data_IF_001835291526
#
_entry.id   IF_001835291526
#
_cell.length_a   1.000
_cell.length_b   1.000
_cell.length_c   1.000
_cell.angle_alpha   90.00
_cell.angle_beta   90.00
_cell.angle_gamma   90.00
#
_symmetry.space_group_name_H-M   'P 1'
#
loop_
_entity.id
_entity.type
_entity.pdbx_description
1 polymer ?
#
# COMPACT_ATOMS: atom_id res chain seq x y z
N UNK A 1 8.69 8.83 -5.01
CA UNK A 1 8.45 7.73 -3.99
C UNK A 1 9.49 6.52 -4.15
N UNK A 2 9.22 6.05 -5.22
CA UNK A 2 9.88 4.43 -5.76
C UNK A 2 11.23 4.32 -5.20
N UNK A 3 12.12 5.80 -5.52
CA UNK A 3 13.56 5.32 -4.94
C UNK A 3 13.32 5.11 -3.20
N UNK A 4 12.36 5.72 -2.43
CA UNK A 4 12.57 5.70 -0.68
C UNK A 4 11.98 4.20 -0.80
N UNK A 5 11.65 3.39 -1.45
CA UNK A 5 10.94 1.78 -0.95
C UNK A 5 11.67 0.88 -1.31
N UNK A 6 13.39 1.05 -1.92
CA UNK A 6 14.03 0.42 -2.31
C UNK A 6 14.53 -0.46 -1.15
N UNK A 7 13.74 -0.38 -0.07
CA UNK A 7 14.39 -0.97 1.39
C UNK A 7 13.09 -1.04 2.14
N UNK A 8 13.15 -2.43 2.33
CA UNK A 8 12.22 -2.97 3.24
C UNK A 8 12.37 -2.60 4.20
N UNK A 9 12.86 -2.30 4.83
CA UNK A 9 13.02 -1.64 6.63
C UNK A 9 12.60 -0.20 6.71
N UNK A 10 12.19 0.09 5.48
CA UNK A 10 11.99 2.13 5.90
C UNK A 10 9.94 1.61 5.94
N UNK A 11 9.30 0.87 4.91
CA UNK A 11 8.36 0.44 4.79
C UNK A 11 7.37 0.16 6.22
N UNK A 12 6.29 1.12 6.70
CA UNK A 12 5.21 0.59 7.96
C UNK A 12 3.90 0.86 7.75
N UNK A 13 3.44 -0.03 8.15
CA UNK A 13 1.89 -0.37 8.22
C UNK A 13 1.40 0.58 9.68
N UNK A 14 0.34 1.75 8.99
CA UNK A 14 0.66 2.65 10.17
C UNK A 14 -0.48 2.50 10.98
N UNK A 15 -1.54 1.54 10.43
CA UNK A 15 -2.36 1.57 11.33
C UNK A 15 -2.97 -0.20 10.94
N UNK A 16 -3.54 -0.61 12.59
CA UNK A 16 -3.88 -2.12 12.67
C UNK A 16 -5.05 -2.85 11.25
N UNK A 17 -5.59 -1.75 11.15
CA UNK A 17 -6.24 -2.66 9.66
C UNK A 17 -5.46 -2.65 8.31
N UNK A 18 -4.31 -1.73 8.77
CA UNK A 18 -3.43 -1.82 7.22
C UNK A 18 -2.92 -3.38 7.52
N UNK A 19 -2.31 -3.54 8.98
CA UNK A 19 -1.65 -4.78 9.03
C UNK A 19 -2.48 -5.35 8.37
N UNK A 20 -3.63 -6.04 8.98
CA UNK A 20 -4.42 -6.97 8.76
C UNK A 20 -4.57 -7.30 7.26
N UNK A 21 -5.10 -5.65 6.66
CA UNK A 21 -4.83 -6.00 4.99
C UNK A 21 -3.75 -6.46 4.40
N UNK A 22 -2.48 -6.07 4.85
CA UNK A 22 -1.30 -6.33 4.16
C UNK A 22 -1.41 -8.16 4.79
N UNK A 23 -1.82 -8.50 5.88
CA UNK A 23 -1.56 -10.06 6.04
C UNK A 23 -2.50 -11.18 5.20
N UNK A 24 -4.00 -10.42 4.65
CA UNK A 24 -4.93 -10.68 4.29
C UNK A 24 -4.68 -11.08 3.40
N UNK A 25 -3.88 -9.58 2.25
CA UNK A 25 -4.20 -9.68 0.66
C UNK A 25 -2.65 -10.14 0.10
N UNK A 26 -1.28 -10.13 1.00
CA UNK A 26 -0.14 -10.34 0.58
C UNK A 26 0.33 -11.70 1.57
N UNK A 27 -0.34 -12.35 2.31
CA UNK A 27 0.58 -13.30 3.62
C UNK A 27 1.53 -13.14 4.24
N UNK A 28 1.37 -11.66 4.71
CA UNK A 28 2.80 -10.85 5.09
C UNK A 28 4.14 -11.00 4.49
N UNK A 29 3.92 -10.98 2.89
CA UNK A 29 5.01 -11.02 2.08
C UNK A 29 5.03 -9.94 1.51
N UNK A 30 6.44 -8.87 2.53
CA UNK A 30 6.18 -7.56 1.97
C UNK A 30 6.90 -7.42 0.62
N UNK A 31 7.56 -8.30 0.06
CA UNK A 31 8.40 -8.38 -1.27
C UNK A 31 7.09 -8.34 -2.26
N UNK A 32 5.97 -8.87 -2.09
CA UNK A 32 5.30 -8.48 -3.24
C UNK A 32 4.45 -6.90 -3.16
N UNK A 33 4.93 -6.61 -1.39
CA UNK A 33 4.17 -5.13 -1.26
C UNK A 33 4.69 -4.32 -1.98
N UNK A 34 6.13 -4.55 -1.86
CA UNK A 34 7.43 -3.36 -2.58
C UNK A 34 7.42 -3.89 -4.40
N UNK A 35 7.12 -4.55 -5.15
CA UNK A 35 6.48 -4.98 -5.70
C UNK A 35 5.71 -4.49 -6.50
N UNK A 36 4.77 -3.75 -5.69
CA UNK A 36 3.15 -3.47 -6.55
C UNK A 36 3.74 -2.02 -6.15
N UNK A 37 4.02 -1.32 -4.96
CA UNK A 37 4.79 -0.26 -5.09
C UNK A 37 5.83 0.12 -6.18
N UNK A 38 6.57 -0.52 -6.26
CA UNK A 38 7.79 -0.40 -7.79
C UNK A 38 6.72 0.09 -8.95
N UNK A 39 5.92 -0.94 -8.98
CA UNK A 39 4.72 -1.18 -10.21
C UNK A 39 4.08 0.21 -10.95
N UNK A 40 3.82 1.22 -9.40
CA UNK A 40 3.44 2.23 -9.53
C UNK A 40 3.66 3.11 -10.55
N UNK A 41 2.77 4.04 -11.49
CA UNK A 41 2.69 4.96 -12.39
C UNK A 41 2.02 6.29 -11.81
N UNK A 42 2.76 7.30 -12.46
CA UNK A 42 2.15 9.01 -12.41
C UNK A 42 0.95 8.84 -12.32
N UNK A 43 0.05 8.13 -13.71
CA UNK A 43 -1.29 7.63 -13.67
C UNK A 43 -2.15 7.33 -12.63
N UNK A 44 -1.38 6.22 -11.77
CA UNK A 44 -2.32 5.57 -10.48
C UNK A 44 -2.47 6.67 -9.73
N UNK A 45 -1.81 7.87 -9.29
CA UNK A 45 -2.04 9.25 -8.18
C UNK A 45 -3.87 9.01 -8.21
N UNK A 46 -4.05 10.00 -7.32
CA UNK A 46 -5.34 10.13 -7.31
C UNK A 46 -5.56 11.73 -6.52
N UNK A 47 -4.95 12.09 -5.45
CA UNK A 47 -5.13 12.64 -4.70
C UNK A 47 -4.08 13.05 -3.99
N UNK A 48 -4.18 13.95 -3.15
CA UNK A 48 -3.45 14.54 -1.47
C UNK A 48 -4.26 14.48 -0.27
N UNK A 49 -4.40 13.88 0.47
CA UNK A 49 -5.21 13.98 1.65
C UNK A 49 -4.40 13.68 3.18
N UNK A 50 -5.05 14.37 4.11
CA UNK A 50 -4.65 13.70 5.49
C UNK A 50 -5.86 12.86 5.67
N UNK A 51 -4.75 12.12 6.53
CA UNK A 51 -5.27 10.91 7.18
C UNK A 51 -4.96 10.60 8.48
N UNK A 52 -5.77 10.11 9.22
CA UNK A 52 -5.87 9.88 10.94
C UNK A 52 -5.38 8.43 11.19
N UNK A 53 -4.64 8.32 12.13
CA UNK A 53 -4.41 6.45 12.30
C UNK A 53 -5.35 5.95 13.39
N UNK A 54 -6.24 6.83 13.64
CA UNK A 54 -7.07 6.40 14.62
C UNK A 54 -7.60 6.50 16.41
N UNK A 55 -6.05 7.11 16.36
CA UNK A 55 -5.14 7.48 17.47
C UNK A 55 -4.86 9.08 17.98
N UNK A 56 -5.93 9.67 17.08
CA UNK A 56 -5.30 11.24 16.96
C UNK A 56 -4.27 11.83 16.17
N UNK A 57 -3.48 11.06 15.60
CA UNK A 57 -2.21 11.45 14.45
C UNK A 57 -1.97 11.16 13.43
N UNK A 58 -2.47 12.56 13.12
CA UNK A 58 -2.24 13.01 11.43
C UNK A 58 -1.13 13.42 10.64
N UNK A 59 -1.58 12.90 9.12
CA UNK A 59 -0.26 12.53 8.37
C UNK A 59 -0.97 13.33 7.05
N UNK A 60 -0.39 14.22 5.67
CA UNK A 60 -0.36 14.16 4.93
C UNK A 60 -0.07 13.18 3.94
N UNK A 61 -0.91 12.70 3.15
CA UNK A 61 -0.84 11.97 2.34
C UNK A 61 -1.01 11.78 0.79
N UNK A 62 -0.24 11.19 -0.04
CA UNK A 62 -0.30 10.77 -1.22
C UNK A 62 -1.25 9.45 -1.66
N UNK A 63 -2.37 9.00 -2.31
CA UNK A 63 -3.36 8.24 -2.47
C UNK A 63 -3.39 7.71 -3.60
N UNK A 64 -3.13 6.64 -4.11
CA UNK A 64 -2.94 5.92 -5.62
C UNK A 64 -3.81 4.62 -5.71
N UNK A 65 -4.27 4.53 -6.75
CA UNK A 65 -5.14 2.69 -7.09
C UNK A 65 -4.34 2.41 -8.37
N UNK A 66 -4.00 1.43 -7.91
CA UNK A 66 -3.76 0.56 -9.24
C UNK A 66 -4.35 -1.31 -9.48
N UNK A 67 -4.73 -0.95 -10.63
CA UNK A 67 -5.63 -2.51 -10.52
C UNK A 67 -4.55 -3.19 -11.74
N UNK A 68 -4.52 -4.55 -10.86
CA UNK A 68 -3.82 -5.84 -11.18
C UNK A 68 -4.40 -6.88 -11.64
N UNK A 69 -4.18 -7.90 -12.13
CA UNK A 69 -4.96 -9.34 -12.10
C UNK A 69 -3.91 -10.16 -11.26
N UNK A 70 -4.81 -10.85 -10.21
CA UNK A 70 -4.27 -11.85 -9.13
C UNK A 70 -4.10 -13.17 -9.87
N UNK A 71 -3.90 -14.05 -9.43
CA UNK A 71 -3.83 -15.62 -9.90
C UNK A 71 -5.04 -15.81 -8.69
N UNK A 72 -6.39 -16.69 -8.60
CA UNK A 72 -6.62 -17.29 -7.34
C UNK A 72 -5.96 -18.25 -7.15
N UNK A 73 -5.83 -18.11 -5.84
CA UNK A 73 -4.67 -19.83 -5.48
C UNK A 73 -5.79 -21.06 -5.52
N UNK A 74 -6.89 -20.85 -5.27
CA UNK A 74 -7.63 -22.14 -4.83
C UNK A 74 -8.32 -22.41 -6.29
N UNK A 75 -8.52 -21.98 -7.22
CA UNK A 75 -9.12 -22.36 -8.85
C UNK A 75 -8.35 -21.96 -10.36
N UNK A 76 -7.33 -21.00 -10.32
CA UNK A 76 -6.49 -20.27 -11.40
C UNK A 76 -7.04 -19.45 -12.11
N UNK A 77 -7.95 -18.78 -11.50
CA UNK A 77 -8.56 -18.10 -12.63
C UNK A 77 -8.15 -16.47 -12.03
N UNK A 78 -7.52 -15.89 -13.29
CA UNK A 78 -7.78 -14.37 -13.42
C UNK A 78 -8.38 -13.85 -12.92
N UNK A 79 -8.32 -13.26 -11.60
CA UNK A 79 -8.92 -11.87 -11.06
C UNK A 79 -8.37 -10.78 -11.41
N UNK A 80 -9.40 -9.57 -11.31
CA UNK A 80 -9.28 -8.27 -11.60
C UNK A 80 -9.14 -7.37 -9.79
N UNK A 81 -7.73 -7.03 -9.44
CA UNK A 81 -8.05 -6.87 -7.81
C UNK A 81 -7.73 -5.07 -8.24
N UNK A 82 -8.28 -4.41 -7.30
CA UNK A 82 -8.12 -3.08 -7.10
C UNK A 82 -7.44 -2.92 -5.95
N UNK A 83 -5.75 -2.04 -6.13
CA UNK A 83 -5.51 -2.01 -4.54
C UNK A 83 -5.30 -0.47 -4.64
N UNK A 84 -5.56 0.39 -3.19
CA UNK A 84 -5.52 1.82 -2.45
C UNK A 84 -4.09 1.49 -1.82
N UNK A 85 -3.45 2.51 -2.63
CA UNK A 85 -2.14 3.03 -1.14
C UNK A 85 -2.37 3.98 -0.93
N UNK A 86 -2.04 4.55 -0.06
CA UNK A 86 -2.05 5.97 0.71
C UNK A 86 -0.19 5.78 1.14
N UNK A 87 0.40 6.94 0.95
CA UNK A 87 2.10 7.06 1.66
C UNK A 87 1.90 8.35 2.44
N UNK A 88 2.59 8.21 3.53
CA UNK A 88 3.12 9.43 4.40
C UNK A 88 4.81 9.55 4.48
N UNK A 89 5.25 10.44 4.34
CA UNK A 89 6.96 10.55 4.87
C UNK A 89 6.79 11.24 6.09
N UNK A 90 7.43 10.78 7.18
CA UNK A 90 7.61 10.93 8.11
C UNK A 90 8.53 12.03 8.76
N UNK A 91 8.77 12.62 9.38
CA UNK A 91 10.22 13.61 9.61
C UNK A 91 11.76 12.77 9.73
N UNK A 92 11.55 11.42 9.80
CA UNK A 92 12.62 10.40 9.64
C UNK A 92 12.58 10.25 8.45
N UNK A 93 12.61 10.40 7.86
CA UNK A 93 12.97 9.82 6.45
C UNK A 93 11.78 8.21 6.41
N UNK A 94 10.93 7.98 7.11
CA UNK A 94 10.28 6.75 6.97
C UNK A 94 9.30 6.72 6.36
N UNK A 95 8.98 5.92 5.20
CA UNK A 95 7.44 5.82 4.69
C UNK A 95 6.02 5.11 5.62
N UNK A 96 5.39 5.31 5.39
CA UNK A 96 4.26 4.94 5.72
C UNK A 96 3.03 4.70 5.16
N UNK A 97 2.53 3.42 4.98
CA UNK A 97 1.61 3.10 3.92
C UNK A 97 0.74 2.56 4.60
N UNK A 98 -0.39 2.92 3.75
CA UNK A 98 -1.73 2.22 3.88
C UNK A 98 -2.18 1.83 2.74
N UNK A 99 -2.41 -0.26 2.71
CA UNK A 99 -3.26 -0.81 1.55
C UNK A 99 -4.55 -1.00 2.39
N UNK A 100 -5.47 -1.02 1.10
CA UNK A 100 -6.76 -1.56 0.92
C UNK A 100 -7.06 -2.33 -0.31
N UNK A 101 -7.77 -3.12 0.17
CA UNK A 101 -7.90 -3.62 -1.54
C UNK A 101 -9.31 -4.36 -1.67
N UNK A 102 -9.60 -4.49 -2.77
CA UNK A 102 -11.18 -4.81 -3.48
C UNK A 102 -11.20 -5.71 -4.48
N UNK A 103 -11.69 -6.51 -4.83
CA UNK A 103 -12.13 -7.76 -5.52
C UNK A 103 -13.57 -7.62 -6.28
#
# INVERSE_FOLDING_TARGET
>A
MQALVEDEAVLKAWTEKCRKDVRKWFDDDMHRVVELIGSLKSSDYIDSEWCENGAGAVAACDAYSIKKFETAPATGQRIKMEYFLKFAVSKTGKVVLMVSCHG
#
